data_IF_019166588719
#
_entry.id   IF_019166588719
#
_cell.length_a   1.000
_cell.length_b   1.000
_cell.length_c   1.000
_cell.angle_alpha   90.00
_cell.angle_beta   90.00
_cell.angle_gamma   90.00
#
_symmetry.space_group_name_H-M   'P 1'
#
loop_
_entity.id
_entity.type
_entity.pdbx_description
1 polymer ?
#
# COMPACT_ATOMS: atom_id res chain seq x y z
N UNK A 1 -25.02 -1.59 -4.93
CA UNK A 1 -23.44 -2.48 -5.30
C UNK A 1 -22.64 -2.89 -4.11
N UNK A 2 -22.26 -4.33 -4.71
CA UNK A 2 -21.57 -4.83 -3.72
C UNK A 2 -20.60 -5.41 -3.84
N UNK A 3 -19.26 -5.72 -3.34
CA UNK A 3 -17.71 -5.86 -3.61
C UNK A 3 -18.18 -7.18 -5.03
N UNK A 4 -18.98 -7.76 -5.21
CA UNK A 4 -19.10 -8.30 -6.63
C UNK A 4 -19.21 -7.96 -7.63
N UNK A 5 -19.78 -6.79 -7.74
CA UNK A 5 -20.10 -5.83 -8.87
C UNK A 5 -18.59 -5.11 -9.70
N UNK A 6 -17.89 -5.56 -9.08
CA UNK A 6 -16.75 -4.34 -9.36
C UNK A 6 -15.45 -5.04 -10.07
N UNK A 7 -14.73 -4.95 -10.75
CA UNK A 7 -13.73 -5.86 -11.74
C UNK A 7 -12.39 -6.02 -11.06
N UNK A 8 -12.52 -7.22 -10.39
CA UNK A 8 -11.28 -7.56 -9.49
C UNK A 8 -10.19 -8.22 -10.17
N UNK A 9 -9.11 -8.37 -10.76
CA UNK A 9 -8.31 -9.46 -11.13
C UNK A 9 -7.24 -10.19 -9.98
N UNK A 10 -6.82 -11.61 -9.89
CA UNK A 10 -6.21 -12.14 -9.35
C UNK A 10 -4.51 -11.93 -9.69
N UNK A 11 -3.59 -11.70 -8.68
CA UNK A 11 -2.35 -11.61 -9.52
C UNK A 11 -1.81 -12.46 -8.65
N UNK A 12 -0.16 -13.63 -9.00
CA UNK A 12 0.29 -14.29 -8.33
C UNK A 12 1.45 -13.64 -7.89
N UNK A 13 1.54 -12.46 -8.58
CA UNK A 13 2.85 -11.91 -7.89
C UNK A 13 2.30 -10.31 -7.96
N UNK A 14 3.32 -9.72 -7.07
CA UNK A 14 3.05 -8.48 -7.26
C UNK A 14 4.79 -7.58 -7.51
N UNK A 15 5.11 -7.48 -8.58
CA UNK A 15 6.68 -6.35 -8.31
C UNK A 15 6.59 -4.62 -8.39
N UNK A 16 8.02 -4.64 -7.55
CA UNK A 16 8.27 -3.51 -7.07
C UNK A 16 7.83 -2.63 -8.16
N UNK A 17 8.11 -1.53 -8.63
CA UNK A 17 8.11 -0.74 -9.47
C UNK A 17 9.66 -0.04 -9.43
N UNK A 18 10.43 -0.19 -10.51
CA UNK A 18 11.42 0.41 -10.83
C UNK A 18 11.74 1.69 -10.37
N UNK A 19 10.89 2.22 -10.77
CA UNK A 19 10.94 4.07 -10.82
C UNK A 19 9.94 4.46 -9.57
N UNK A 20 10.30 5.75 -8.90
CA UNK A 20 9.08 6.25 -8.14
C UNK A 20 8.10 6.80 -9.14
N UNK A 21 6.45 6.86 -7.80
CA UNK A 21 5.95 7.72 -8.24
C UNK A 21 4.43 6.47 -8.01
N UNK A 22 3.20 7.15 -8.64
CA UNK A 22 1.58 6.25 -8.04
C UNK A 22 1.98 4.82 -8.46
N UNK A 23 2.64 4.18 -9.30
CA UNK A 23 2.70 3.01 -9.41
C UNK A 23 2.68 2.14 -7.39
N UNK A 24 3.66 2.44 -6.77
CA UNK A 24 3.98 2.40 -5.41
C UNK A 24 2.78 2.62 -4.91
N UNK A 25 1.72 3.48 -5.30
CA UNK A 25 0.53 3.36 -4.08
C UNK A 25 -0.31 2.41 -4.76
N UNK A 26 -0.27 1.72 -5.47
CA UNK A 26 -0.70 0.01 -5.65
C UNK A 26 -0.57 -0.64 -4.90
N UNK A 27 0.53 -0.73 -4.49
CA UNK A 27 1.53 -1.84 -3.14
C UNK A 27 0.47 -2.47 -2.40
N UNK A 28 0.20 -3.94 -2.60
CA UNK A 28 -0.52 -4.41 -1.71
C UNK A 28 0.31 -4.60 0.08
N UNK A 29 -1.01 -4.91 0.68
CA UNK A 29 -0.77 -5.01 2.44
C UNK A 29 0.20 -6.11 2.05
N UNK A 30 1.24 -5.87 3.01
CA UNK A 30 1.81 -7.26 3.94
C UNK A 30 0.97 -8.14 4.26
N UNK A 31 1.51 -9.60 3.57
CA UNK A 31 0.64 -10.82 4.07
C UNK A 31 1.04 -10.81 5.30
N UNK A 32 -0.34 -11.28 6.01
CA UNK A 32 -0.52 -11.52 7.43
C UNK A 32 0.27 -12.32 8.18
N UNK A 33 0.77 -13.23 7.15
CA UNK A 33 2.22 -14.27 7.95
C UNK A 33 2.90 -13.20 8.43
N UNK A 34 3.25 -12.39 7.77
CA UNK A 34 4.66 -11.59 7.75
C UNK A 34 4.96 -10.59 9.10
N UNK A 35 3.48 -10.15 9.63
CA UNK A 35 3.16 -9.36 10.46
C UNK A 35 3.47 -9.85 12.14
N UNK A 36 4.67 -9.70 12.71
CA UNK A 36 4.43 -9.69 14.01
C UNK A 36 5.36 -11.10 14.05
N UNK A 37 5.67 -11.73 13.40
CA UNK A 37 7.11 -12.80 13.39
C UNK A 37 8.42 -12.69 13.47
N UNK A 38 8.89 -11.03 13.56
CA UNK A 38 10.09 -10.45 13.34
C UNK A 38 10.79 -10.64 12.26
N UNK A 39 9.90 -11.15 10.73
CA UNK A 39 10.12 -10.98 9.47
C UNK A 39 10.74 -9.53 8.94
N UNK A 40 9.78 -8.67 9.65
CA UNK A 40 9.90 -6.84 9.22
C UNK A 40 11.57 -6.91 9.30
N UNK A 41 11.95 -5.58 7.97
CA UNK A 41 13.73 -5.38 8.13
C UNK A 41 14.05 -4.37 9.07
N UNK A 42 12.62 -3.36 9.62
CA UNK A 42 13.03 -2.99 10.68
C UNK A 42 13.67 -4.01 12.20
N UNK A 43 12.90 -5.12 12.00
CA UNK A 43 13.54 -5.82 13.81
C UNK A 43 14.21 -7.17 12.97
N UNK A 44 14.78 -7.11 11.41
CA UNK A 44 15.70 -8.25 11.32
C UNK A 44 17.28 -7.19 11.22
N UNK A 45 16.79 -5.58 10.69
CA UNK A 45 18.36 -4.79 10.80
C UNK A 45 18.57 -4.11 12.08
N UNK A 46 17.43 -4.20 13.04
CA UNK A 46 17.46 -3.55 14.33
C UNK A 46 17.10 -2.14 14.46
N UNK A 47 17.11 -1.34 15.36
CA UNK A 47 16.76 -0.35 15.80
C UNK A 47 17.83 0.99 15.05
N UNK A 48 19.11 0.62 15.21
CA UNK A 48 19.71 1.71 15.21
C UNK A 48 20.41 1.74 13.26
N UNK A 49 20.14 0.68 12.70
CA UNK A 49 20.42 0.69 11.52
C UNK A 49 18.91 1.03 10.19
N UNK A 50 17.58 0.31 11.22
CA UNK A 50 16.63 1.12 10.75
C UNK A 50 16.19 2.53 10.89
N UNK A 51 16.52 3.66 11.58
CA UNK A 51 17.07 4.49 11.87
C UNK A 51 17.34 5.58 11.14
N UNK A 52 19.07 4.90 10.79
CA UNK A 52 19.54 5.33 9.57
C UNK A 52 18.78 5.27 7.89
N UNK A 53 18.97 4.10 7.47
CA UNK A 53 17.91 4.05 6.87
C UNK A 53 17.00 4.27 6.14
N UNK A 54 15.94 4.83 7.21
CA UNK A 54 15.01 5.72 7.45
C UNK A 54 15.39 7.51 6.86
N UNK A 55 16.24 7.36 7.46
CA UNK A 55 16.86 8.99 7.42
C UNK A 55 17.64 8.88 6.55
N UNK A 56 18.00 8.38 6.00
CA UNK A 56 18.64 8.38 4.59
C UNK A 56 17.36 8.57 3.76
N UNK A 57 16.86 7.32 3.35
CA UNK A 57 15.58 7.62 2.68
C UNK A 57 14.96 9.01 2.12
N UNK A 58 14.57 9.50 3.69
CA UNK A 58 14.67 10.94 3.48
C UNK A 58 14.65 12.05 2.82
N UNK A 59 16.56 11.81 2.87
CA UNK A 59 17.61 12.73 2.21
C UNK A 59 17.69 12.55 0.41
N UNK A 60 17.65 10.74 0.55
CA UNK A 60 17.31 10.54 -0.93
C UNK A 60 16.53 11.34 -1.71
N UNK A 61 15.23 11.01 -1.35
CA UNK A 61 13.80 11.87 -1.47
C UNK A 61 14.25 13.11 -1.84
N UNK A 62 14.81 14.29 -0.74
CA UNK A 62 15.13 15.50 -0.92
C UNK A 62 13.81 16.02 -0.34
N UNK A 63 13.32 15.19 0.64
CA UNK A 63 12.65 15.44 2.26
C UNK A 63 11.02 15.75 1.34
N UNK A 64 11.08 14.88 0.14
CA UNK A 64 9.61 15.09 -0.53
C UNK A 64 8.99 13.66 -0.81
N UNK A 65 7.96 13.44 -0.84
CA UNK A 65 7.15 11.93 -1.19
C UNK A 65 7.53 12.24 -2.74
N UNK A 66 8.05 10.07 -2.93
CA UNK A 66 8.45 9.57 -3.73
C UNK A 66 7.26 9.35 -4.81
N UNK A 67 6.36 9.32 -3.86
CA UNK A 67 4.72 8.90 -4.79
C UNK A 67 4.47 10.62 -5.72
N UNK A 68 3.84 11.56 -4.75
CA UNK A 68 3.72 12.70 -5.50
C UNK A 68 4.43 13.83 -5.60
N UNK A 69 5.47 13.65 -5.42
CA UNK A 69 6.50 14.97 -5.47
C UNK A 69 6.19 15.83 -4.04
N UNK A 70 5.21 15.79 -3.20
CA UNK A 70 4.76 17.12 -2.65
C UNK A 70 6.23 16.94 -0.75
N UNK A 71 6.51 18.45 -0.99
CA UNK A 71 7.00 18.26 0.17
C UNK A 71 5.98 18.46 1.57
N UNK A 72 5.90 17.50 2.07
CA UNK A 72 4.74 17.73 3.55
C UNK A 72 5.95 18.64 5.06
N UNK A 73 5.02 19.64 5.55
CA UNK A 73 5.65 20.30 6.40
C UNK A 73 7.18 19.57 7.02
N UNK A 74 8.04 20.28 7.83
CA UNK A 74 9.14 19.63 8.08
C UNK A 74 8.85 18.40 9.34
N UNK A 75 9.30 16.88 9.05
CA UNK A 75 9.46 15.93 9.96
C UNK A 75 7.82 14.96 9.86
N UNK A 76 7.14 15.19 8.45
CA UNK A 76 5.67 14.97 8.23
C UNK A 76 6.01 13.73 7.21
N UNK A 77 7.40 13.31 7.23
CA UNK A 77 7.21 12.00 5.85
C UNK A 77 7.24 11.14 6.47
N UNK A 78 6.76 10.10 6.55
CA UNK A 78 6.69 8.79 7.06
C UNK A 78 7.85 7.45 5.68
N UNK A 79 8.15 6.66 6.58
CA UNK A 79 8.99 5.66 5.53
C UNK A 79 8.31 4.37 5.80
N UNK A 80 8.85 3.79 4.40
CA UNK A 80 7.63 2.70 4.26
C UNK A 80 8.85 1.67 3.70
N UNK A 81 8.49 0.16 3.83
CA UNK A 81 9.34 -0.75 3.18
C UNK A 81 8.96 -0.78 2.01
N UNK A 82 9.17 -1.57 1.29
CA UNK A 82 8.91 -1.53 -0.22
C UNK A 82 9.40 -2.85 -0.70
N UNK A 83 8.48 -3.94 -0.84
CA UNK A 83 8.36 -5.64 -1.33
C UNK A 83 8.19 -5.54 -2.64
N UNK A 84 8.88 -6.86 -3.69
CA UNK A 84 8.27 -7.53 -4.21
C UNK A 84 7.55 -8.70 -3.91
N UNK A 85 6.72 -9.30 -4.10
CA UNK A 85 5.89 -10.27 -3.84
C UNK A 85 5.68 -11.22 -4.58
N UNK A 86 5.90 -12.84 -4.24
CA UNK A 86 5.50 -13.79 -4.87
C UNK A 86 4.68 -14.53 -4.39
N UNK A 87 3.11 -14.87 -4.09
CA UNK A 87 2.02 -15.35 -3.69
C UNK A 87 2.29 -17.01 -3.79
N UNK A 88 2.93 -16.89 -5.32
CA UNK A 88 2.64 -18.85 -5.15
C UNK A 88 4.44 -19.47 -4.42
N UNK A 89 5.37 -18.80 -4.40
CA UNK A 89 6.45 -19.24 -3.39
C UNK A 89 6.43 -18.77 -2.08
N UNK A 90 5.10 -17.41 -1.47
CA UNK A 90 5.22 -17.29 -0.24
C UNK A 90 6.39 -16.43 -0.18
N UNK A 91 6.88 -15.50 -0.93
CA UNK A 91 8.07 -14.68 -0.68
C UNK A 91 7.87 -13.28 -1.29
N UNK A 92 8.37 -12.83 0.58
CA UNK A 92 8.52 -11.27 -0.14
C UNK A 92 10.41 -10.66 0.10
N UNK A 93 10.43 -9.79 -1.57
CA UNK A 93 11.35 -9.47 -1.19
C UNK A 93 11.54 -7.76 -0.92
N UNK A 94 12.22 -7.38 0.02
CA UNK A 94 12.63 -6.35 0.48
C UNK A 94 13.57 -5.17 -0.60
N UNK A 95 12.87 -4.98 -1.00
CA UNK A 95 13.88 -3.29 -2.16
C UNK A 95 14.14 -2.76 -1.57
N UNK A 96 13.53 -1.40 -0.95
CA UNK A 96 14.10 -0.23 0.01
C UNK A 96 13.09 0.46 1.17
N UNK A 97 13.59 1.56 1.31
CA UNK A 97 12.65 2.14 2.25
C UNK A 97 12.10 2.90 0.95
N UNK A 98 10.98 3.67 1.31
CA UNK A 98 10.40 4.48 0.06
C UNK A 98 10.01 5.97 1.26
N UNK A 99 9.92 7.18 0.94
CA UNK A 99 9.64 8.41 1.91
C UNK A 99 8.27 8.60 1.33
N UNK A 100 7.40 8.99 2.10
CA UNK A 100 5.50 8.82 2.04
C UNK A 100 5.23 10.28 2.40
N UNK A 101 4.39 10.89 2.44
CA UNK A 101 3.14 11.66 3.06
C UNK A 101 2.16 10.64 3.95
N UNK A 102 2.17 11.02 5.17
CA UNK A 102 1.32 10.32 5.68
C UNK A 102 -0.18 9.73 5.50
N UNK A 103 -0.66 10.56 4.21
CA UNK A 103 -1.83 10.79 3.92
C UNK A 103 -1.57 8.49 2.45
N UNK A 104 -0.42 9.20 2.07
CA UNK A 104 -0.46 7.84 0.88
C UNK A 104 -0.04 6.76 2.14
N UNK A 105 1.13 6.95 3.12
CA UNK A 105 1.04 5.82 3.95
C UNK A 105 -0.17 4.97 4.52
N UNK A 106 -0.90 5.73 4.75
CA UNK A 106 -2.45 5.57 5.27
C UNK A 106 -3.13 4.93 4.24
N UNK A 107 -2.73 5.60 3.10
CA UNK A 107 -3.64 4.69 1.83
C UNK A 107 -3.04 2.95 1.32
N UNK A 108 -1.72 3.27 1.32
CA UNK A 108 -1.12 1.72 1.25
C UNK A 108 -1.65 0.45 2.13
N UNK A 109 -1.50 1.38 3.71
CA UNK A 109 -2.57 0.91 4.90
C UNK A 109 -3.88 0.74 4.76
N UNK A 110 -4.18 0.53 3.59
CA UNK A 110 -5.55 0.18 3.69
C UNK A 110 -6.85 0.16 4.60
N UNK A 111 -5.93 -1.53 4.78
CA UNK A 111 -6.35 -2.00 5.89
C UNK A 111 -6.43 -2.37 7.65
N UNK A 112 -5.21 -1.49 7.73
CA UNK A 112 -5.20 -0.73 8.47
C UNK A 112 -5.87 0.60 9.19
N UNK A 113 -6.20 1.41 7.75
CA UNK A 113 -6.58 2.68 8.04
C UNK A 113 -8.69 1.82 8.28
N UNK A 114 -9.18 0.99 7.86
CA UNK A 114 -10.54 0.91 7.96
C UNK A 114 -10.65 0.22 9.54
N UNK A 115 -9.67 -0.43 10.03
CA UNK A 115 -9.88 -0.90 11.18
C UNK A 115 -9.68 0.22 12.07
N UNK A 116 -9.20 1.48 12.28
CA UNK A 116 -8.79 2.38 12.87
C UNK A 116 -9.96 3.08 12.63
N UNK A 117 -10.84 2.85 11.79
CA UNK A 117 -12.01 3.62 11.40
C UNK A 117 -13.17 3.51 11.84
N UNK A 118 -13.36 2.12 12.11
CA UNK A 118 -14.16 0.71 12.70
C UNK A 118 -14.24 1.17 13.88
N UNK A 119 -13.02 0.85 14.84
CA UNK A 119 -12.78 1.46 15.92
C UNK A 119 -13.45 2.69 16.50
N UNK A 120 -13.56 3.69 15.93
CA UNK A 120 -13.50 4.60 16.17
C UNK A 120 -12.41 5.53 16.50
N UNK A 121 -11.67 5.62 16.30
CA UNK A 121 -10.16 6.24 16.56
C UNK A 121 -10.37 7.76 15.83
N UNK A 122 -10.04 8.55 16.80
CA UNK A 122 -10.35 10.06 16.55
C UNK A 122 -9.54 10.76 15.63
N UNK A 123 -8.39 10.08 15.21
CA UNK A 123 -7.53 10.47 14.56
C UNK A 123 -7.55 10.53 12.83
N UNK A 124 -9.11 9.59 12.54
CA UNK A 124 -9.35 9.33 11.23
C UNK A 124 -11.08 9.29 11.49
N UNK A 125 -11.16 10.68 11.15
CA UNK A 125 -13.14 10.53 11.73
C UNK A 125 -12.97 10.73 9.81
N UNK A 126 -14.49 10.57 9.64
CA UNK A 126 -15.15 9.89 8.20
C UNK A 126 -14.40 10.94 7.49
N UNK A 127 -14.56 12.30 7.55
CA UNK A 127 -14.02 13.16 6.38
C UNK A 127 -12.49 12.53 5.66
N UNK A 128 -11.59 12.56 6.71
CA UNK A 128 -10.43 12.16 6.50
C UNK A 128 -9.96 11.37 5.94
N UNK A 129 -10.54 10.23 6.20
CA UNK A 129 -10.53 8.73 5.54
C UNK A 129 -11.18 8.42 4.11
N UNK A 130 -12.21 9.52 3.91
CA UNK A 130 -12.63 9.80 2.65
C UNK A 130 -11.61 10.62 2.07
N UNK A 131 -11.16 11.51 2.62
CA UNK A 131 -9.86 12.42 2.08
C UNK A 131 -8.59 11.68 1.81
N UNK A 132 -8.27 11.01 2.16
CA UNK A 132 -7.10 9.83 1.83
C UNK A 132 -7.75 9.10 1.01
N UNK A 133 -8.76 8.35 0.48
CA UNK A 133 -8.91 7.13 -0.46
C UNK A 133 -9.07 7.98 -1.43
N UNK A 134 -10.16 9.27 -1.52
CA UNK A 134 -9.85 10.08 -2.86
C UNK A 134 -8.70 10.31 -3.53
N UNK A 135 -8.00 11.09 -2.54
CA UNK A 135 -6.51 11.46 -2.75
C UNK A 135 -5.58 10.16 -3.73
N UNK A 136 -6.00 9.05 -2.98
CA UNK A 136 -5.28 7.56 -3.43
C UNK A 136 -5.73 7.21 -4.87
N UNK A 137 -7.15 7.25 -5.40
CA UNK A 137 -8.04 6.93 -6.60
C UNK A 137 -7.70 8.04 -7.60
N UNK A 138 -7.55 9.43 -7.00
CA UNK A 138 -7.28 10.71 -7.52
C UNK A 138 -5.88 10.50 -8.43
N UNK A 139 -5.12 9.94 -7.78
CA UNK A 139 -3.68 9.84 -8.64
C UNK A 139 -3.02 8.68 -8.96
N UNK A 140 -4.08 7.21 -8.81
CA UNK A 140 -3.94 6.13 -9.57
C UNK A 140 -5.06 6.43 -11.14
N UNK A 141 -6.07 7.27 -10.97
CA UNK A 141 -6.63 7.50 -12.21
C UNK A 141 -5.90 8.71 -13.06
N UNK A 142 -5.16 9.98 -12.82
CA UNK A 142 -4.80 10.59 -13.11
C UNK A 142 -3.61 10.08 -13.85
N UNK A 143 -3.07 8.97 -13.26
CA UNK A 143 -1.51 7.89 -13.76
C UNK A 143 -2.04 7.30 -15.39
N UNK A 144 -3.56 6.87 -14.95
CA UNK A 144 -4.00 6.09 -15.93
C UNK A 144 -4.13 6.98 -16.79
N UNK A 145 -5.14 8.35 -17.01
CA UNK A 145 -5.03 9.10 -18.22
C UNK A 145 -4.35 9.27 -18.67
N UNK A 146 -2.67 9.75 -17.69
CA UNK A 146 -1.56 10.05 -18.39
C UNK A 146 -0.85 9.27 -19.60
N UNK A 147 -1.11 7.90 -19.24
CA UNK A 147 -0.32 6.54 -19.76
C UNK A 147 -1.07 5.49 -20.31
N UNK A 148 -1.97 6.52 -21.09
CA UNK A 148 -2.99 5.41 -21.94
C UNK A 148 -2.42 3.92 -22.79
N UNK A 149 -1.31 3.44 -22.95
CA UNK A 149 -0.33 2.39 -23.78
C UNK A 149 -0.05 1.74 -23.00
N UNK A 150 -0.05 2.08 -21.45
CA UNK A 150 0.68 1.56 -20.66
C UNK A 150 -0.51 0.28 -19.61
N UNK A 151 -0.60 -0.62 -19.38
CA UNK A 151 -1.62 -2.05 -18.49
C UNK A 151 -1.62 -0.63 -17.20
N UNK A 152 -3.26 -0.61 -17.17
CA UNK A 152 -3.83 1.04 -16.50
C UNK A 152 -3.56 -0.10 -14.55
N UNK A 153 -2.84 0.68 -14.21
CA UNK A 153 -3.38 0.72 -12.42
C UNK A 153 -4.46 0.49 -11.63
N UNK A 154 -4.62 -0.73 -10.85
CA UNK A 154 -5.53 -1.14 -10.05
C UNK A 154 -5.31 -0.62 -8.89
N UNK A 155 -6.29 -0.61 -8.47
CA UNK A 155 -6.26 -0.71 -6.85
C UNK A 155 -6.08 -1.67 -5.61
N UNK A 156 -5.57 -2.14 -4.83
CA UNK A 156 -5.59 -3.13 -4.00
C UNK A 156 -6.90 -3.32 -3.19
N UNK A 157 -7.19 -4.63 -3.60
CA UNK A 157 -8.68 -4.78 -3.03
C UNK A 157 -8.77 -4.45 -1.89
N UNK A 158 -8.23 -4.35 -0.71
CA UNK A 158 -8.68 -3.86 0.48
C UNK A 158 -9.40 -2.85 0.55
N UNK A 159 -9.61 -1.96 0.08
CA UNK A 159 -10.36 -0.56 -0.16
C UNK A 159 -11.69 -1.01 -0.11
N UNK A 160 -12.32 -2.16 -0.65
CA UNK A 160 -13.61 -2.67 -0.72
C UNK A 160 -13.93 -2.47 0.66
N UNK A 161 -13.22 -2.90 1.73
CA UNK A 161 -13.92 -3.36 2.97
C UNK A 161 -14.70 -2.52 3.58
N UNK A 162 -14.16 -0.97 2.74
CA UNK A 162 -15.36 0.35 3.45
C UNK A 162 -16.55 0.19 2.77
N UNK A 163 -16.78 -0.91 1.92
CA UNK A 163 -18.51 -1.10 1.60
C UNK A 163 -18.95 -1.07 2.80
N UNK A 164 -18.37 -2.40 3.73
CA UNK A 164 -19.23 -2.73 4.97
C UNK A 164 -19.05 -1.93 6.22
N UNK A 165 -19.20 -0.70 5.84
CA UNK A 165 -19.21 0.50 6.43
C UNK A 165 -20.05 1.53 6.58
N UNK A 166 -20.48 2.70 7.07
CA UNK A 166 -21.13 3.83 6.52
C UNK A 166 -20.37 4.72 5.47
N UNK A 167 -19.22 4.17 4.79
CA UNK A 167 -18.57 4.90 4.06
C UNK A 167 -19.34 4.37 2.40
N UNK A 168 -20.44 3.25 2.66
CA UNK A 168 -20.33 2.76 1.39
C UNK A 168 -20.87 3.56 0.20
N UNK A 169 -21.59 4.63 0.31
CA UNK A 169 -22.08 5.41 -0.60
C UNK A 169 -21.36 6.32 -0.84
N UNK A 170 -20.49 6.50 -0.50
CA UNK A 170 -19.00 7.69 -0.98
C UNK A 170 -18.38 7.35 -1.41
N UNK A 171 -18.03 5.42 -1.21
CA UNK A 171 -16.97 4.94 -1.59
C UNK A 171 -17.52 4.19 -2.93
N UNK A 172 -18.83 3.77 -3.24
CA UNK A 172 -19.50 3.81 -4.43
C UNK A 172 -19.13 4.82 -5.54
N UNK A 173 -19.31 6.48 -4.95
CA UNK A 173 -19.41 7.58 -5.89
C UNK A 173 -17.72 7.61 -5.91
N UNK A 174 -16.89 7.45 -5.21
CA UNK A 174 -15.37 7.83 -5.44
C UNK A 174 -14.76 6.51 -6.43
N UNK A 175 -15.50 5.34 -6.31
CA UNK A 175 -14.73 4.26 -7.28
C UNK A 175 -15.26 4.58 -8.75
N UNK A 176 -17.02 4.45 -8.67
CA UNK A 176 -17.29 5.50 -9.81
C UNK A 176 -16.78 6.38 -10.37
N UNK A 177 -16.30 7.58 -10.08
CA UNK A 177 -15.90 8.91 -10.07
C UNK A 177 -14.37 8.94 -10.97
N UNK A 178 -13.57 7.84 -10.61
CA UNK A 178 -12.25 7.59 -10.96
C UNK A 178 -11.99 6.57 -11.53
N UNK A 179 -13.19 5.72 -12.02
CA UNK A 179 -13.08 4.81 -12.83
C UNK A 179 -11.99 3.73 -12.24
N UNK A 180 -11.90 3.35 -10.94
CA UNK A 180 -10.97 2.62 -10.44
C UNK A 180 -11.61 1.10 -10.30
N UNK A 181 -10.31 0.33 -10.98
CA UNK A 181 -10.26 -1.42 -11.31
C UNK A 181 -9.72 -1.65 -9.82
N UNK A 182 -9.52 -3.06 -9.13
CA UNK A 182 -9.25 -3.28 -8.06
C UNK A 182 -8.03 -4.70 -8.55
N UNK A 183 -6.97 -5.28 -7.92
CA UNK A 183 -6.47 -6.12 -7.82
C UNK A 183 -6.63 -7.17 -6.64
N UNK A 184 -6.15 -8.65 -6.74
CA UNK A 184 -6.18 -9.25 -5.20
C UNK A 184 -5.21 -10.03 -5.52
N UNK A 185 -4.30 -10.79 -4.42
CA UNK A 185 -3.32 -11.66 -4.34
C UNK A 185 -4.18 -13.08 -4.32
N UNK A 186 -3.35 -13.86 -5.51
CA UNK A 186 -3.45 -14.98 -5.56
C UNK A 186 -2.47 -16.04 -4.31
N UNK A 187 -3.30 -15.86 -2.77
CA UNK A 187 -2.78 -16.79 -1.71
C UNK A 187 -3.79 -18.26 -1.88
N UNK A 188 -3.02 -19.22 -2.36
CA UNK A 188 -3.26 -21.00 -2.22
C UNK A 188 -3.95 -21.16 -0.89
N UNK A 189 -5.14 -21.48 -0.80
CA UNK A 189 -5.87 -21.59 0.66
C UNK A 189 -5.17 -22.65 1.63
N UNK A 190 -4.32 -23.57 1.38
CA UNK A 190 -3.47 -24.35 1.67
C UNK A 190 -2.34 -23.54 2.19
N UNK A 191 -1.65 -22.49 2.33
CA UNK A 191 -0.73 -21.72 2.72
C UNK A 191 -1.28 -20.58 3.03
N UNK A 192 -2.36 -20.07 3.50
CA UNK A 192 -3.13 -18.73 3.41
C UNK A 192 -2.02 -18.06 5.02
N UNK A 193 -1.42 -19.01 5.87
CA UNK A 193 -0.46 -18.90 7.31
C UNK A 193 1.07 -19.35 7.44
N UNK A 194 1.20 -20.26 6.13
CA UNK A 194 2.26 -21.07 6.81
C UNK A 194 3.60 -21.04 5.99
N UNK A 195 4.95 -20.95 6.42
CA UNK A 195 5.68 -20.76 4.78
C UNK A 195 6.38 -19.57 4.34
N UNK A 196 5.62 -18.02 4.61
CA UNK A 196 6.03 -17.17 4.17
C UNK A 196 7.80 -17.03 4.80
N UNK A 197 8.37 -16.39 4.02
CA UNK A 197 10.27 -15.78 3.86
C UNK A 197 9.99 -14.19 3.44
N UNK A 198 10.94 -13.52 4.05
CA UNK A 198 11.41 -12.85 3.36
C UNK A 198 12.99 -12.30 3.42
N UNK A 199 13.20 -12.12 2.30
CA UNK A 199 14.80 -11.79 1.72
C UNK A 199 15.04 -10.21 1.72
N UNK A 200 16.31 -10.47 2.42
CA UNK A 200 16.65 -8.96 2.40
C UNK A 200 18.40 -9.14 2.00
N UNK A 201 18.72 -8.48 1.35
CA UNK A 201 20.15 -8.97 0.73
C UNK A 201 20.11 -10.11 0.03
N UNK A 202 21.34 -10.49 0.56
CA UNK A 202 21.40 -12.50 0.07
C UNK A 202 20.95 -13.29 1.02
N UNK A 203 20.07 -13.17 2.53
CA UNK A 203 19.23 -13.42 3.14
C UNK A 203 17.83 -14.11 3.24
N UNK A 204 17.93 -15.18 3.34
CA UNK A 204 16.41 -15.37 3.60
C UNK A 204 16.00 -15.71 4.80
N UNK A 205 15.09 -15.30 5.87
CA UNK A 205 14.33 -15.20 6.70
C UNK A 205 13.08 -15.97 7.14
#
# INVERSE_FOLDING_TARGET
MTKDDFDVITVDHWECPAENGVPILTMPNIPRALHGNGLQPRTIYGKTVWDFMRKKCYLDANYKSEISGVEPAKGRLESHELFSYDYLKQEGIFQRCIALTKEEHAFIHSGRLITMYKEGNIFYPKHYVLKIVENGYKLIHDYNVAHPDQEPLRAYVTTLEYLDTDLHDDMVKLIQKYDIKFYREHIPKNKLWKGWHVIVGSKRY
#
